data_IF_941476788013
#
_entry.id   IF_941476788013
#
_cell.length_a   1.000
_cell.length_b   1.000
_cell.length_c   1.000
_cell.angle_alpha   90.00
_cell.angle_beta   90.00
_cell.angle_gamma   90.00
#
_symmetry.space_group_name_H-M   'P 1'
#
loop_
_entity.id
_entity.type
_entity.pdbx_description
1 polymer ?
#
# COMPACT_ATOMS: atom_id res chain seq x y z
N UNK A 1 -16.44 -30.45 -2.64
CA UNK A 1 -16.39 -29.45 -1.30
C UNK A 1 -16.52 -28.55 -1.05
N UNK A 2 -17.53 -28.08 -0.54
CA UNK A 2 -18.01 -26.50 -0.51
C UNK A 2 -17.32 -26.04 1.12
N UNK A 3 -16.26 -25.31 0.67
CA UNK A 3 -15.67 -24.38 1.95
C UNK A 3 -16.84 -23.67 2.10
N UNK A 4 -17.30 -24.00 3.66
CA UNK A 4 -18.39 -22.97 4.12
C UNK A 4 -17.57 -21.77 5.10
N UNK A 5 -17.07 -20.84 3.73
CA UNK A 5 -16.75 -19.51 4.20
C UNK A 5 -17.51 -18.97 5.24
N UNK A 6 -17.23 -18.36 6.50
CA UNK A 6 -18.41 -17.86 7.34
C UNK A 6 -18.61 -16.35 7.27
N UNK A 7 -18.11 -15.92 6.20
CA UNK A 7 -18.15 -14.50 5.93
C UNK A 7 -18.47 -14.03 4.48
N UNK A 8 -18.85 -12.50 3.56
CA UNK A 8 -18.74 -12.46 2.40
C UNK A 8 -18.02 -12.42 1.48
N UNK A 9 -17.48 -13.27 1.04
CA UNK A 9 -16.15 -13.83 -0.17
C UNK A 9 -16.40 -12.59 -1.05
N UNK A 10 -17.47 -12.02 -1.31
CA UNK A 10 -17.46 -10.78 -2.50
C UNK A 10 -16.69 -9.94 -2.13
N UNK A 11 -17.18 -9.36 -1.02
CA UNK A 11 -16.15 -7.95 -0.14
C UNK A 11 -15.35 -7.94 0.84
N UNK A 12 -14.86 -9.67 0.81
CA UNK A 12 -12.88 -10.04 1.21
C UNK A 12 -12.67 -9.62 0.33
N UNK A 13 -12.48 -10.02 -1.06
CA UNK A 13 -12.10 -9.65 -2.09
C UNK A 13 -11.91 -8.41 -2.67
N UNK A 14 -12.93 -7.22 -2.63
CA UNK A 14 -12.89 -6.48 -3.00
C UNK A 14 -12.33 -5.20 -1.91
N UNK A 15 -11.97 -5.67 -0.64
CA UNK A 15 -11.16 -4.75 0.23
C UNK A 15 -9.87 -5.15 -0.49
N UNK A 16 -9.27 -6.67 -0.19
CA UNK A 16 -8.29 -6.54 -0.60
C UNK A 16 -7.59 -6.39 -1.69
N UNK A 17 -8.48 -6.59 -2.65
CA UNK A 17 -8.08 -6.36 -4.24
C UNK A 17 -7.85 -4.43 -4.21
N UNK A 18 -8.42 -3.67 -3.63
CA UNK A 18 -8.84 -2.24 -3.53
C UNK A 18 -7.25 -2.23 -2.63
N UNK A 19 -6.81 -2.63 -1.52
CA UNK A 19 -5.96 -2.19 -1.08
C UNK A 19 -4.38 -2.62 -2.05
N UNK A 20 -4.77 -3.80 -2.70
CA UNK A 20 -3.40 -4.13 -3.57
C UNK A 20 -3.02 -2.90 -4.41
N UNK A 21 -4.94 -3.02 -4.98
CA UNK A 21 -4.24 -1.97 -6.23
C UNK A 21 -4.21 -0.55 -6.15
N UNK A 22 -4.25 0.43 -5.00
CA UNK A 22 -3.33 1.08 -4.26
C UNK A 22 -2.04 1.22 -4.07
N UNK A 23 -1.50 0.14 -3.35
CA UNK A 23 -0.30 -0.27 -3.25
C UNK A 23 0.50 -0.45 -4.86
N UNK A 24 0.05 -1.16 -5.61
CA UNK A 24 0.43 -1.40 -6.81
C UNK A 24 0.68 -0.28 -8.00
N UNK A 25 -0.37 0.70 -7.78
CA UNK A 25 -0.09 2.08 -8.65
C UNK A 25 0.55 2.96 -7.72
N UNK A 26 1.04 2.92 -6.45
CA UNK A 26 1.46 3.71 -5.59
C UNK A 26 3.24 3.64 -5.85
N UNK A 27 3.32 2.06 -5.77
CA UNK A 27 4.78 1.51 -5.94
C UNK A 27 5.50 2.03 -7.71
N UNK A 28 4.70 1.30 -8.41
CA UNK A 28 4.87 1.97 -9.96
C UNK A 28 5.04 3.53 -10.02
N UNK A 29 4.15 4.55 -9.47
CA UNK A 29 4.38 5.54 -9.25
C UNK A 29 5.53 6.29 -8.88
N UNK A 30 6.16 5.57 -7.69
CA UNK A 30 7.51 6.18 -6.94
C UNK A 30 8.03 6.00 -8.23
N UNK A 31 8.29 4.87 -8.60
CA UNK A 31 9.47 4.37 -9.71
C UNK A 31 10.10 5.64 -10.92
N UNK A 32 8.94 6.16 -11.12
CA UNK A 32 9.62 7.04 -11.73
C UNK A 32 10.24 8.81 -11.15
N UNK A 33 10.63 8.57 -9.62
CA UNK A 33 11.60 9.16 -8.89
C UNK A 33 13.20 8.64 -9.82
N UNK A 34 13.55 7.46 -9.80
CA UNK A 34 14.67 6.83 -10.37
C UNK A 34 14.65 7.35 -11.79
N UNK A 35 13.71 7.28 -12.18
CA UNK A 35 13.92 7.62 -14.02
C UNK A 35 14.00 8.99 -14.11
N UNK A 36 13.30 9.79 -13.24
CA UNK A 36 13.78 11.62 -13.25
C UNK A 36 15.29 11.35 -12.87
N UNK A 37 15.71 11.12 -12.13
CA UNK A 37 17.21 10.53 -11.88
C UNK A 37 18.09 10.46 -13.02
N UNK A 38 17.98 9.10 -13.35
CA UNK A 38 18.51 8.76 -14.77
C UNK A 38 18.39 9.70 -15.90
N UNK A 39 18.08 10.15 -16.27
CA UNK A 39 17.19 11.57 -17.18
C UNK A 39 18.09 12.73 -17.04
N UNK A 40 19.19 12.91 -15.82
CA UNK A 40 19.56 14.17 -14.74
C UNK A 40 18.63 15.29 -14.89
N UNK A 41 17.21 15.28 -15.31
CA UNK A 41 16.14 15.79 -14.40
C UNK A 41 16.31 16.30 -13.27
N UNK A 42 16.71 15.38 -12.39
CA UNK A 42 16.78 15.99 -11.06
C UNK A 42 17.98 17.13 -11.12
N UNK A 43 18.94 17.68 -11.69
CA UNK A 43 19.71 18.31 -11.89
C UNK A 43 19.24 20.10 -12.22
N UNK A 44 18.14 19.42 -13.13
CA UNK A 44 17.80 20.98 -13.41
C UNK A 44 16.74 21.26 -12.14
N UNK A 45 16.15 20.50 -11.65
CA UNK A 45 15.14 20.85 -10.16
C UNK A 45 16.15 21.08 -9.29
N UNK A 46 17.01 20.76 -9.03
CA UNK A 46 18.20 21.19 -7.98
C UNK A 46 18.68 22.55 -8.19
N UNK A 47 18.89 23.45 -9.11
CA UNK A 47 18.86 24.59 -9.57
C UNK A 47 17.93 25.49 -8.88
N UNK A 48 16.64 24.94 -8.89
CA UNK A 48 15.67 25.04 -7.75
C UNK A 48 15.52 25.59 -6.91
N UNK A 49 15.10 26.47 -5.64
CA UNK A 49 15.12 26.38 -4.16
C UNK A 49 13.95 25.09 -3.93
N UNK A 50 13.61 24.19 -4.64
CA UNK A 50 12.89 23.21 -4.16
C UNK A 50 13.46 22.15 -2.97
N UNK A 51 12.53 21.62 -1.89
CA UNK A 51 13.70 20.94 -1.29
C UNK A 51 12.97 19.56 -1.39
N UNK A 52 13.88 18.26 -1.15
CA UNK A 52 14.22 16.83 -1.95
C UNK A 52 12.71 16.61 -1.80
N UNK A 53 12.45 17.25 0.32
CA UNK A 53 11.21 16.23 0.35
C UNK A 53 9.87 16.63 -0.31
N UNK A 54 9.83 17.81 -0.47
CA UNK A 54 8.77 18.19 -1.29
C UNK A 54 8.26 17.67 -2.64
N UNK A 55 9.99 17.10 -3.34
CA UNK A 55 9.83 16.13 -4.61
C UNK A 55 9.47 14.92 -4.01
N UNK A 56 9.62 14.30 -3.15
CA UNK A 56 9.03 13.04 -2.87
C UNK A 56 7.61 13.32 -2.45
N UNK A 57 7.22 14.18 -1.94
CA UNK A 57 6.20 13.86 -1.28
C UNK A 57 5.05 14.19 -2.84
N UNK A 58 5.57 15.40 -3.07
CA UNK A 58 4.70 15.34 -4.42
C UNK A 58 4.62 14.10 -5.84
N UNK A 59 5.38 13.48 -5.26
CA UNK A 59 5.55 12.32 -6.47
C UNK A 59 4.34 11.08 -5.89
N UNK A 60 4.68 11.23 -4.49
CA UNK A 60 3.55 10.56 -4.00
C UNK A 60 1.94 10.77 -4.08
N UNK A 61 2.04 12.37 -4.06
CA UNK A 61 0.58 13.17 -4.15
C UNK A 61 0.20 12.76 -5.91
N UNK A 62 1.08 12.60 -6.54
CA UNK A 62 0.82 12.29 -7.75
C UNK A 62 0.49 10.67 -8.03
N UNK A 63 1.49 10.23 -7.58
CA UNK A 63 0.95 8.68 -7.53
C UNK A 63 -0.64 8.17 -6.51
N UNK A 64 -0.57 9.12 -5.80
CA UNK A 64 -2.03 8.82 -5.27
C UNK A 64 -3.30 9.25 -5.77
N UNK A 65 -3.10 10.69 -6.45
CA UNK A 65 -4.06 10.88 -7.65
C UNK A 65 -4.41 10.04 -8.71
N UNK A 66 -3.32 9.05 -8.80
CA UNK A 66 -3.60 7.99 -10.20
C UNK A 66 -4.26 6.47 -9.53
N UNK A 67 -3.92 6.80 -8.01
CA UNK A 67 -4.38 5.38 -7.35
C UNK A 67 -6.00 5.64 -7.23
N UNK A 68 -6.56 6.56 -6.63
CA UNK A 68 -7.99 6.79 -6.63
C UNK A 68 -8.52 6.87 -7.79
N UNK A 69 -8.51 6.70 -9.16
CA UNK A 69 -9.32 6.47 -10.37
C UNK A 69 -8.96 4.66 -10.21
N UNK A 70 -8.03 4.22 -10.22
CA UNK A 70 -8.05 2.83 -9.72
C UNK A 70 -9.09 1.91 -8.53
N UNK A 71 -9.14 3.49 -7.27
CA UNK A 71 -9.57 2.86 -6.20
C UNK A 71 -11.19 2.96 -6.86
N UNK A 72 -12.03 4.06 -7.48
CA UNK A 72 -13.33 3.78 -7.92
C UNK A 72 -13.27 3.33 -8.75
N UNK A 73 -12.85 2.80 -9.58
CA UNK A 73 -12.67 1.69 -10.59
C UNK A 73 -13.13 0.42 -10.02
N UNK A 74 -12.22 -0.39 -9.16
CA UNK A 74 -12.18 -1.13 -7.97
C UNK A 74 -13.56 -1.40 -7.20
N UNK A 75 -13.55 -0.79 -6.87
CA UNK A 75 -15.22 -0.04 -6.17
C UNK A 75 -16.81 -0.30 -7.18
N UNK A 76 -16.88 0.48 -8.35
CA UNK A 76 -17.37 0.05 -9.42
C UNK A 76 -17.52 -1.71 -9.62
N UNK A 77 -16.54 -2.54 -10.29
CA UNK A 77 -16.16 -3.43 -10.32
C UNK A 77 -16.71 -4.36 -8.92
N UNK A 78 -16.46 -4.14 -7.83
CA UNK A 78 -17.01 -4.40 -6.80
C UNK A 78 -18.46 -5.22 -6.78
N UNK A 79 -19.17 -3.86 -6.90
CA UNK A 79 -20.67 -2.95 -7.19
C UNK A 79 -21.41 -4.29 -8.19
N UNK A 80 -20.60 -4.60 -9.56
CA UNK A 80 -20.93 -5.15 -10.37
C UNK A 80 -20.99 -7.15 -10.35
N UNK A 81 -19.66 -7.10 -9.36
CA UNK A 81 -20.15 -8.67 -8.70
C UNK A 81 -20.86 -9.29 -7.27
N UNK A 82 -21.36 -8.19 -7.19
CA UNK A 82 -22.78 -8.16 -6.03
C UNK A 82 -21.88 -7.45 -4.77
N UNK A 83 -20.69 -7.24 -4.28
CA UNK A 83 -20.53 -6.91 -3.25
C UNK A 83 -20.97 -5.91 -2.71
N UNK A 84 -21.88 -6.04 -1.40
CA UNK A 84 -22.24 -4.61 -0.69
C UNK A 84 -21.41 -3.64 0.24
N UNK A 85 -21.48 -2.25 -0.51
CA UNK A 85 -21.04 -1.59 0.40
C UNK A 85 -21.90 -0.36 1.04
N UNK A 86 -22.05 -0.51 2.29
CA UNK A 86 -23.11 0.60 2.55
C UNK A 86 -22.57 2.21 2.62
N UNK A 87 -23.21 3.24 2.46
CA UNK A 87 -22.34 4.31 2.68
C UNK A 87 -20.88 4.70 3.85
N UNK A 88 -21.68 4.60 5.28
CA UNK A 88 -20.79 4.65 6.20
C UNK A 88 -19.41 3.53 5.44
N UNK A 89 -19.48 2.68 5.22
CA UNK A 89 -18.45 1.83 5.02
C UNK A 89 -17.43 2.39 3.58
N UNK A 90 -18.28 3.17 2.63
CA UNK A 90 -17.41 3.66 1.68
C UNK A 90 -16.34 4.89 2.09
N UNK A 91 -17.21 5.97 3.04
CA UNK A 91 -16.91 6.66 3.74
C UNK A 91 -15.32 6.72 4.41
N UNK A 92 -15.54 5.47 5.19
CA UNK A 92 -14.31 5.18 5.92
C UNK A 92 -13.30 4.93 5.15
N UNK A 93 -13.42 4.06 4.05
CA UNK A 93 -12.80 3.85 2.77
C UNK A 93 -11.82 4.62 2.32
N UNK A 94 -12.83 5.75 1.83
CA UNK A 94 -12.32 7.04 1.36
C UNK A 94 -11.65 7.86 1.99
N UNK A 95 -11.86 7.76 3.48
CA UNK A 95 -11.25 8.80 4.68
C UNK A 95 -10.06 8.31 4.49
N UNK A 96 -9.55 6.96 5.01
CA UNK A 96 -8.41 6.57 5.31
C UNK A 96 -7.31 5.87 3.75
N UNK A 97 -7.89 6.26 2.74
CA UNK A 97 -7.28 5.96 1.85
C UNK A 97 -5.82 6.54 1.41
N UNK A 98 -6.09 7.98 1.73
CA UNK A 98 -4.94 8.98 1.78
C UNK A 98 -3.65 8.32 2.60
N UNK A 99 -3.83 7.76 3.75
CA UNK A 99 -2.92 7.10 4.99
C UNK A 99 -2.43 5.71 4.30
N UNK A 100 -2.91 4.81 3.41
CA UNK A 100 -2.65 3.91 2.70
C UNK A 100 -1.84 4.34 1.16
N UNK A 101 -2.46 5.35 0.51
CA UNK A 101 -1.40 5.82 -0.45
C UNK A 101 -0.10 6.12 0.45
N UNK A 102 0.03 6.84 1.60
CA UNK A 102 1.71 7.26 2.28
C UNK A 102 2.15 5.86 2.74
N UNK A 103 1.09 5.32 3.44
CA UNK A 103 1.87 4.11 3.66
C UNK A 103 2.72 3.03 2.42
N UNK A 104 1.96 3.09 1.22
CA UNK A 104 2.54 2.20 0.10
C UNK A 104 3.73 3.53 -0.56
N UNK A 105 3.40 4.63 -0.17
CA UNK A 105 4.57 5.21 -1.00
C UNK A 105 6.01 5.36 -0.15
N UNK A 106 5.47 5.34 0.86
CA UNK A 106 6.93 5.52 1.97
C UNK A 106 8.03 3.78 1.86
N UNK A 107 7.14 3.08 1.54
CA UNK A 107 7.27 1.26 1.03
C UNK A 107 8.01 1.56 0.25
N UNK A 108 7.56 2.19 -0.63
CA UNK A 108 8.18 2.12 -2.31
C UNK A 108 9.65 3.20 -2.15
N UNK A 109 9.79 4.20 -1.61
CA UNK A 109 10.27 4.66 -1.39
C UNK A 109 11.51 4.73 -0.76
N UNK A 110 11.43 3.45 0.11
CA UNK A 110 12.73 3.13 1.19
C UNK A 110 13.58 2.19 0.39
N UNK A 111 12.52 1.43 -0.48
CA UNK A 111 12.87 0.25 -1.37
C UNK A 111 14.03 0.71 -2.49
N UNK A 112 13.63 1.79 -2.99
CA UNK A 112 13.97 2.24 -4.16
C UNK A 112 15.40 3.33 -3.91
N UNK A 113 14.90 3.78 -2.81
CA UNK A 113 16.02 4.75 -2.53
C UNK A 113 17.81 4.80 -2.89
N UNK A 114 17.99 3.68 -2.34
CA UNK A 114 19.35 3.13 -2.94
C UNK A 114 19.73 2.72 -4.70
N UNK A 115 18.63 2.37 -5.26
CA UNK A 115 18.35 2.23 -6.90
C UNK A 115 19.01 3.25 -7.80
N UNK A 116 19.79 2.76 -8.51
CA UNK A 116 20.08 4.24 -9.64
C UNK A 116 19.65 3.26 -10.70
N UNK A 117 19.04 2.38 -11.27
CA UNK A 117 18.82 2.05 -12.40
C UNK A 117 17.41 1.90 -12.30
N UNK A 118 16.57 3.05 -13.53
CA UNK A 118 15.56 2.97 -13.49
C UNK A 118 14.74 1.16 -13.38
N UNK A 119 15.28 0.71 -14.33
CA UNK A 119 15.19 -0.55 -15.15
C UNK A 119 14.89 -1.67 -13.89
N UNK A 120 15.69 -1.41 -12.93
CA UNK A 120 16.45 -2.31 -11.66
C UNK A 120 14.82 -2.25 -10.53
N UNK A 121 14.63 -0.81 -10.61
CA UNK A 121 13.85 0.00 -9.62
C UNK A 121 12.29 -0.45 -9.66
N UNK A 122 12.10 -0.99 -11.25
CA UNK A 122 10.64 -1.46 -11.64
C UNK A 122 10.33 -3.14 -10.85
N UNK A 123 11.71 -3.19 -11.43
CA UNK A 123 11.73 -5.09 -11.04
C UNK A 123 11.52 -5.08 -9.94
N UNK A 124 12.33 -4.74 -9.00
CA UNK A 124 12.16 -4.44 -7.25
C UNK A 124 10.92 -4.09 -6.55
N UNK A 125 10.72 -2.97 -7.49
CA UNK A 125 9.20 -2.68 -6.80
C UNK A 125 8.12 -3.77 -7.25
N UNK A 126 7.88 -4.72 -8.49
CA UNK A 126 7.20 -5.70 -9.14
C UNK A 126 7.46 -6.76 -8.44
N UNK A 127 8.98 -7.31 -8.08
CA UNK A 127 8.41 -8.14 -7.22
C UNK A 127 8.00 -7.72 -5.39
N UNK A 128 8.70 -7.00 -5.38
CA UNK A 128 7.98 -6.68 -3.62
C UNK A 128 6.47 -6.29 -3.68
N UNK A 129 5.91 -5.71 -4.81
CA UNK A 129 4.10 -5.65 -4.74
C UNK A 129 3.81 -7.66 -5.33
N UNK A 130 3.86 -8.18 -5.74
CA UNK A 130 3.66 -9.36 -6.32
C UNK A 130 3.96 -10.37 -4.93
N UNK A 131 4.99 -10.04 -3.95
CA UNK A 131 4.96 -10.66 -2.60
C UNK A 131 4.16 -10.40 -2.02
N UNK A 132 3.69 -9.10 -1.61
CA UNK A 132 2.96 -8.40 -0.65
C UNK A 132 1.61 -8.98 -0.95
N UNK A 133 1.20 -9.30 -2.30
CA UNK A 133 0.24 -9.62 -2.56
C UNK A 133 -0.48 -10.97 -2.04
N UNK A 134 0.42 -11.83 -2.30
CA UNK A 134 0.13 -13.33 -1.47
C UNK A 134 0.46 -13.40 0.07
N UNK A 135 1.62 -12.88 0.52
CA UNK A 135 1.99 -12.84 2.02
C UNK A 135 0.97 -11.62 2.76
N UNK A 136 0.15 -10.56 2.16
CA UNK A 136 -0.66 -9.74 3.59
C UNK A 136 -1.89 -10.05 3.40
N UNK A 137 -2.22 -10.93 2.97
CA UNK A 137 -3.88 -11.53 3.19
C UNK A 137 -5.03 -11.05 2.13
N UNK A 138 -4.31 -10.11 1.00
CA UNK A 138 -5.06 -9.70 0.28
C UNK A 138 -6.11 -10.31 -0.42
N UNK A 139 -5.66 -11.55 -0.66
CA UNK A 139 -6.04 -12.98 -1.54
C UNK A 139 -6.24 -13.88 -0.79
N UNK A 140 -5.36 -14.19 -0.13
CA UNK A 140 -5.76 -15.80 0.52
C UNK A 140 -5.94 -15.27 2.37
N UNK A 141 -6.73 -15.04 3.44
CA UNK A 141 -6.88 -14.90 4.58
C UNK A 141 -5.40 -15.52 5.52
N UNK A 142 -4.45 -14.84 6.33
CA UNK A 142 -3.59 -15.12 6.91
C UNK A 142 -3.78 -15.20 8.30
N UNK A 143 -4.73 -15.32 9.00
CA UNK A 143 -5.42 -15.20 9.91
C UNK A 143 -5.15 -16.64 10.94
N UNK A 144 -4.98 -17.44 10.11
CA UNK A 144 -4.31 -18.82 10.43
C UNK A 144 -3.69 -19.15 9.47
N UNK A 145 -2.16 -18.58 9.22
CA UNK A 145 -0.99 -18.37 8.96
C UNK A 145 -0.46 -18.75 9.90
N UNK A 146 0.74 -20.28 9.36
CA UNK A 146 1.99 -20.41 11.04
C UNK A 146 3.30 -20.41 9.95
N UNK A 147 3.92 -20.35 11.21
CA UNK A 147 5.18 -19.94 10.55
C UNK A 147 5.78 -19.10 9.75
N UNK A 148 6.78 -19.69 8.81
CA UNK A 148 7.31 -18.73 8.13
C UNK A 148 6.36 -17.16 7.93
N UNK A 149 5.57 -17.81 7.32
CA UNK A 149 4.38 -17.39 6.74
C UNK A 149 3.90 -16.19 7.45
N UNK A 150 4.22 -16.08 8.60
CA UNK A 150 2.83 -15.62 9.47
C UNK A 150 4.03 -14.85 10.26
N UNK A 151 5.21 -14.99 10.42
CA UNK A 151 6.43 -13.86 10.81
C UNK A 151 6.40 -12.46 9.53
N UNK A 152 6.44 -13.27 8.03
CA UNK A 152 6.72 -12.34 6.90
C UNK A 152 5.34 -11.84 6.53
N UNK A 153 4.48 -11.98 6.85
CA UNK A 153 2.82 -11.16 6.43
C UNK A 153 2.89 -9.92 7.47
N UNK A 154 3.33 -10.29 8.88
CA UNK A 154 3.19 -9.15 9.97
C UNK A 154 4.43 -7.71 9.86
N UNK A 155 5.10 -8.00 8.75
CA UNK A 155 6.00 -7.39 8.65
C UNK A 155 6.06 -6.42 7.63
N UNK A 156 4.58 -6.50 7.00
CA UNK A 156 4.03 -6.47 5.45
C UNK A 156 3.46 -4.99 6.15
N UNK A 157 3.58 -3.77 5.57
CA UNK A 157 2.56 -2.21 5.85
C UNK A 157 1.18 -2.86 5.34
N UNK A 158 1.24 -3.47 4.20
CA UNK A 158 0.25 -3.77 3.41
C UNK A 158 -1.07 -4.83 4.57
N UNK A 159 -0.71 -5.76 4.78
CA UNK A 159 -1.39 -6.40 5.92
C UNK A 159 -2.35 -5.92 7.37
N UNK A 160 -1.83 -4.70 7.41
CA UNK A 160 -2.34 -3.71 8.44
C UNK A 160 -3.42 -3.65 7.65
N UNK A 161 -2.78 -2.65 6.68
CA UNK A 161 -4.07 -1.74 5.83
C UNK A 161 -5.11 -2.57 5.69
N UNK A 162 -5.02 -3.85 5.08
CA UNK A 162 -5.69 -5.14 4.37
C UNK A 162 -6.72 -5.08 6.13
N UNK A 163 -6.21 -5.56 7.01
CA UNK A 163 -6.51 -6.08 8.28
C UNK A 163 -7.86 -4.77 9.13
N UNK A 164 -7.24 -3.68 8.78
CA UNK A 164 -7.64 -2.41 9.22
C UNK A 164 -8.72 -2.22 8.29
N UNK A 165 -8.90 -2.50 7.18
CA UNK A 165 -10.09 -1.91 6.40
C UNK A 165 -11.30 -3.21 6.43
N UNK A 166 -10.85 -4.58 7.25
CA UNK A 166 -11.39 -5.60 7.01
C UNK A 166 -12.30 -5.65 8.66
N UNK A 167 -11.61 -4.89 9.63
CA UNK A 167 -11.93 -4.45 10.72
C UNK A 167 -13.42 -3.83 10.68
N UNK A 168 -13.00 -2.71 9.52
CA UNK A 168 -14.41 -1.75 9.18
C UNK A 168 -15.04 -2.19 8.83
N UNK A 169 -15.39 -3.64 8.02
CA UNK A 169 -16.47 -4.14 7.29
C UNK A 169 -17.25 -5.08 8.20
N UNK A 170 -16.31 -6.03 8.52
CA UNK A 170 -16.74 -7.18 9.22
C UNK A 170 -16.65 -6.82 11.24
N UNK A 171 -16.64 -5.57 11.57
CA UNK A 171 -17.14 -4.88 13.05
C UNK A 171 -18.04 -5.41 13.70
N UNK A 172 -18.78 -5.94 13.24
CA UNK A 172 -20.65 -6.29 13.72
C UNK A 172 -20.91 -7.75 13.83
N UNK A 173 -19.91 -9.07 13.56
CA UNK A 173 -20.58 -10.18 13.57
C UNK A 173 -19.33 -11.38 14.10
N UNK A 174 -19.67 -12.64 14.01
CA UNK A 174 -18.21 -13.99 14.50
C UNK A 174 -17.68 -13.72 13.41
N UNK A 175 -17.94 -13.33 11.87
CA UNK A 175 -17.06 -12.81 10.54
C UNK A 175 -15.77 -12.02 10.68
N UNK A 176 -15.91 -10.75 12.40
CA UNK A 176 -14.80 -9.81 12.14
C UNK A 176 -13.79 -10.69 12.81
N UNK A 177 -14.02 -12.02 13.80
CA UNK A 177 -12.91 -12.71 14.05
C UNK A 177 -12.43 -13.93 13.34
N UNK A 178 -12.97 -14.25 12.29
CA UNK A 178 -12.27 -14.92 10.87
C UNK A 178 -11.42 -14.01 10.13
N UNK A 179 -11.94 -13.05 9.90
CA UNK A 179 -10.78 -12.19 9.28
C UNK A 179 -10.48 -10.95 8.99
N UNK A 180 -9.63 -10.58 10.58
CA UNK A 180 -8.96 -9.74 10.99
C UNK A 180 -8.48 -10.37 12.40
N UNK A 181 -7.11 -9.86 12.24
CA UNK A 181 -5.71 -10.33 12.98
C UNK A 181 -5.88 -9.20 14.40
N UNK A 182 -6.22 -8.08 14.45
CA UNK A 182 -5.90 -6.75 15.63
C UNK A 182 -7.24 -6.38 15.42
N UNK A 183 -7.22 -5.47 16.54
CA UNK A 183 -7.57 -4.76 16.74
C UNK A 183 -7.58 -3.10 15.31
N UNK A 184 -8.54 -2.31 14.87
CA UNK A 184 -8.72 -1.43 14.53
C UNK A 184 -7.65 0.35 14.71
N UNK A 185 -7.49 0.06 15.56
CA UNK A 185 -6.86 1.07 16.64
C UNK A 185 -5.37 0.64 16.09
N UNK A 186 -4.96 -0.27 16.72
CA UNK A 186 -3.88 -0.84 16.60
C UNK A 186 -2.91 -1.49 15.49
N UNK A 187 -3.93 -1.53 14.38
CA UNK A 187 -3.80 -1.31 12.75
C UNK A 187 -3.32 -0.03 12.86
N UNK A 188 -4.36 1.01 12.90
CA UNK A 188 -3.87 2.50 12.47
C UNK A 188 -2.21 2.98 12.87
N UNK A 189 -2.21 2.76 14.38
CA UNK A 189 -0.46 2.79 14.78
C UNK A 189 0.00 2.47 14.44
N UNK A 190 0.21 0.95 13.86
CA UNK A 190 1.17 0.53 13.26
C UNK A 190 1.18 1.13 11.64
N UNK A 191 0.47 1.10 11.08
CA UNK A 191 0.62 2.12 9.65
C UNK A 191 1.04 3.26 9.82
N UNK A 192 0.93 3.84 11.06
CA UNK A 192 1.17 5.14 10.63
C UNK A 192 3.00 5.22 11.22
N UNK A 193 3.22 4.17 12.38
CA UNK A 193 4.47 3.79 12.49
C UNK A 193 5.55 3.44 11.07
N UNK A 194 4.92 2.44 10.66
CA UNK A 194 5.44 1.98 9.53
C UNK A 194 5.95 3.40 8.61
N UNK A 195 4.51 3.94 8.15
CA UNK A 195 4.82 5.35 7.04
C UNK A 195 5.81 6.19 7.86
N UNK A 196 5.77 6.47 8.61
CA UNK A 196 7.03 7.35 9.22
C UNK A 196 8.36 7.14 9.12
N UNK A 197 8.63 5.70 10.05
CA UNK A 197 9.74 5.00 9.52
C UNK A 197 10.25 5.05 8.12
N UNK A 198 9.37 4.07 7.38
CA UNK A 198 10.03 4.14 6.12
C UNK A 198 9.88 5.16 5.02
N UNK A 199 9.63 6.99 5.43
CA UNK A 199 9.45 8.17 4.82
C UNK A 199 11.13 8.63 5.29
N UNK A 200 11.01 8.23 6.58
CA UNK A 200 12.54 9.08 7.05
C UNK A 200 13.78 8.14 6.59
N UNK A 201 13.77 6.82 6.47
CA UNK A 201 14.23 6.10 5.49
C UNK A 201 15.09 5.90 4.32
N UNK A 202 13.76 5.99 3.64
CA UNK A 202 14.06 6.26 2.31
C UNK A 202 14.08 7.41 1.47
N UNK A 203 13.64 8.90 2.31
CA UNK A 203 14.08 10.25 2.16
C UNK A 203 15.72 10.14 2.66
N UNK A 204 16.34 9.89 3.54
CA UNK A 204 17.76 9.75 4.16
C UNK A 204 18.43 8.56 3.04
N UNK A 205 17.85 7.54 2.41
CA UNK A 205 18.64 6.83 1.43
C UNK A 205 18.54 7.35 -0.02
N UNK A 206 17.46 7.90 -0.22
CA UNK A 206 17.69 8.38 -1.06
C UNK A 206 18.33 9.66 -1.52
N UNK A 207 18.78 10.72 -0.46
CA UNK A 207 19.43 11.81 -0.29
C UNK A 207 20.65 11.15 -0.48
N UNK A 208 21.29 10.13 0.13
CA UNK A 208 22.66 9.74 0.18
C UNK A 208 22.87 9.17 -0.74
N UNK A 209 22.52 8.44 -1.84
CA UNK A 209 22.50 8.05 -3.41
C UNK A 209 22.75 9.14 -4.00
N UNK A 210 22.33 10.40 -3.96
CA UNK A 210 22.17 11.50 -4.75
C UNK A 210 24.14 12.44 -4.46
N UNK A 211 23.97 12.12 -3.02
CA UNK A 211 25.47 12.84 -3.27
C UNK A 211 26.63 12.41 -3.31
N UNK A 212 26.44 10.66 -3.59
CA UNK A 212 27.23 9.92 -4.10
C UNK A 212 28.02 9.78 -5.59
N UNK A 213 27.44 10.66 -6.32
CA UNK A 213 27.36 11.08 -7.32
C UNK A 213 28.07 12.43 -7.68
#
# INVERSE_FOLDING_TARGET
MGINMDFDFNTFMLVGMLVQGIFMIMGNGITSLVEDRAADFTQEILVSPVSRYSLILGKIAGAAFASYITFFFTIGVGYAIGARLSIPQFLTLLAFSPLMCLAAGSLAVVCIGFIQKASTAGIVIMMLMMGQTFLSGALIPVNHSTGLMAVVSRLLPMTYCIDFMRGVFYARGAEGAATTLHAPALNLVIIIGFTVVFLVLGTAGFVRAEKNR
#
